data_IF_030286236872
#
_entry.id   IF_030286236872
#
_cell.length_a   1.000
_cell.length_b   1.000
_cell.length_c   1.000
_cell.angle_alpha   90.00
_cell.angle_beta   90.00
_cell.angle_gamma   90.00
#
_symmetry.space_group_name_H-M   'P 1'
#
loop_
_entity.id
_entity.type
_entity.pdbx_description
1 polymer ?
#
# COMPACT_ATOMS: atom_id res chain seq x y z
N UNK A 1 -17.85 25.22 50.94
CA UNK A 1 -19.55 25.23 50.83
C UNK A 1 -19.81 25.82 49.37
N UNK A 2 -20.84 25.15 49.32
CA UNK A 2 -21.73 25.90 47.78
C UNK A 2 -20.79 25.25 46.49
N UNK A 3 -21.92 24.26 46.34
CA UNK A 3 -22.10 23.35 45.01
C UNK A 3 -22.82 24.48 43.85
N UNK A 4 -23.43 23.59 43.20
CA UNK A 4 -23.83 24.64 41.60
C UNK A 4 -23.20 25.21 40.57
N UNK A 5 -22.93 24.12 39.23
CA UNK A 5 -24.17 23.19 38.75
C UNK A 5 -23.51 23.52 36.95
N UNK A 6 -24.08 22.07 36.71
CA UNK A 6 -23.10 21.99 35.32
C UNK A 6 -24.32 22.48 34.25
N UNK A 7 -23.59 22.94 33.12
CA UNK A 7 -24.56 23.22 31.83
C UNK A 7 -23.46 22.94 30.77
N UNK A 8 -24.24 21.82 30.26
CA UNK A 8 -23.80 21.20 28.71
C UNK A 8 -24.48 22.50 27.47
N UNK A 9 -23.57 22.59 26.63
CA UNK A 9 -23.67 23.69 25.62
C UNK A 9 -23.14 22.74 24.49
N UNK A 10 -23.42 23.11 22.86
CA UNK A 10 -24.73 22.18 21.94
C UNK A 10 -23.04 21.10 21.20
N UNK A 11 -23.39 20.22 20.78
CA UNK A 11 -22.70 19.48 19.82
C UNK A 11 -23.26 19.59 18.63
N UNK A 12 -22.65 21.00 18.08
CA UNK A 12 -22.74 20.86 16.40
C UNK A 12 -22.58 20.00 15.39
N UNK A 13 -24.11 19.66 15.00
CA UNK A 13 -24.32 18.52 14.12
C UNK A 13 -23.19 18.88 12.63
N UNK A 14 -22.75 17.57 12.46
CA UNK A 14 -21.86 17.39 11.26
C UNK A 14 -22.65 17.29 9.96
N UNK A 15 -23.31 17.25 9.41
CA UNK A 15 -23.95 16.64 7.93
C UNK A 15 -23.43 15.50 7.20
N UNK A 16 -22.88 14.54 7.83
CA UNK A 16 -22.79 13.28 7.49
C UNK A 16 -23.34 12.11 7.93
N UNK A 17 -24.47 12.11 7.18
CA UNK A 17 -25.50 10.66 7.73
C UNK A 17 -24.77 9.75 7.23
N UNK A 18 -24.38 8.86 7.94
CA UNK A 18 -23.44 7.84 7.42
C UNK A 18 -24.95 6.96 7.46
N UNK A 19 -25.48 7.03 6.36
CA UNK A 19 -26.05 5.36 5.32
C UNK A 19 -25.31 4.29 5.47
N UNK A 20 -24.95 4.02 6.35
CA UNK A 20 -24.29 2.01 6.46
C UNK A 20 -25.86 1.82 5.20
N UNK A 21 -25.72 1.21 3.99
CA UNK A 21 -26.52 0.52 4.01
C UNK A 21 -26.46 -1.22 4.19
N UNK A 22 -27.17 -1.60 5.02
CA UNK A 22 -26.54 -2.70 5.13
C UNK A 22 -27.05 -4.03 3.98
N UNK A 23 -26.66 -5.01 3.63
CA UNK A 23 -27.01 -5.85 2.50
C UNK A 23 -28.49 -6.44 2.08
N UNK A 24 -29.11 -6.04 3.29
CA UNK A 24 -30.35 -6.42 3.68
C UNK A 24 -31.43 -6.10 2.26
N UNK A 25 -30.66 -4.71 1.34
CA UNK A 25 -32.16 -4.14 0.65
C UNK A 25 -31.83 -3.92 -0.63
N UNK A 26 -30.84 -5.07 -1.29
CA UNK A 26 -31.25 -5.10 -2.66
C UNK A 26 -31.45 -6.70 -2.93
N UNK A 27 -32.45 -7.23 -1.97
CA UNK A 27 -32.94 -8.87 -2.13
C UNK A 27 -34.33 -8.57 -3.01
N UNK A 28 -34.83 -7.45 -3.09
CA UNK A 28 -36.33 -7.15 -3.40
C UNK A 28 -36.48 -6.42 -4.86
N UNK A 29 -35.62 -6.70 -5.41
CA UNK A 29 -36.31 -6.73 -7.00
C UNK A 29 -35.64 -7.92 -7.83
N UNK A 30 -36.84 -7.93 -9.17
CA UNK A 30 -35.97 -9.85 -9.82
C UNK A 30 -36.51 -10.95 -9.34
N UNK A 31 -37.83 -11.02 -8.32
CA UNK A 31 -38.09 -12.51 -8.68
C UNK A 31 -38.91 -12.41 -9.83
N UNK A 32 -38.47 -13.29 -10.55
CA UNK A 32 -39.13 -14.25 -11.54
C UNK A 32 -38.85 -14.87 -12.67
N UNK A 33 -38.30 -16.34 -12.83
CA UNK A 33 -38.44 -17.69 -13.52
C UNK A 33 -39.32 -18.63 -13.68
N UNK A 34 -40.11 -18.13 -14.20
CA UNK A 34 -41.68 -19.30 -14.04
C UNK A 34 -41.04 -20.13 -15.23
N UNK A 35 -40.87 -19.94 -16.31
CA UNK A 35 -41.08 -20.51 -18.08
C UNK A 35 -39.79 -21.64 -18.42
N UNK A 36 -38.63 -21.09 -18.06
CA UNK A 36 -37.36 -21.38 -19.50
C UNK A 36 -37.10 -23.02 -18.54
N UNK A 37 -36.88 -23.42 -17.04
CA UNK A 37 -36.34 -24.28 -16.80
C UNK A 37 -37.50 -25.41 -16.74
N UNK A 38 -39.01 -25.19 -16.82
CA UNK A 38 -39.70 -25.96 -17.33
C UNK A 38 -40.08 -26.45 -18.73
N UNK A 39 -39.15 -25.22 -19.82
CA UNK A 39 -39.51 -25.44 -21.17
C UNK A 39 -37.99 -26.43 -21.06
N UNK A 40 -36.57 -26.35 -20.78
CA UNK A 40 -35.89 -27.06 -20.73
C UNK A 40 -36.03 -29.26 -20.20
N UNK A 41 -36.78 -29.18 -18.69
CA UNK A 41 -37.32 -30.21 -18.59
C UNK A 41 -38.33 -30.75 -19.53
N UNK A 42 -39.23 -29.95 -20.21
CA UNK A 42 -40.21 -30.35 -21.17
C UNK A 42 -39.63 -30.93 -22.29
N UNK A 43 -38.47 -30.18 -22.63
CA UNK A 43 -37.93 -30.55 -24.00
C UNK A 43 -37.28 -31.58 -23.89
N UNK A 44 -36.97 -31.85 -22.80
CA UNK A 44 -35.75 -33.27 -21.95
C UNK A 44 -36.75 -34.88 -21.97
N UNK A 45 -37.89 -34.32 -22.25
CA UNK A 45 -39.17 -35.35 -22.06
C UNK A 45 -39.58 -35.90 -23.06
N UNK A 46 -40.03 -34.93 -23.91
CA UNK A 46 -40.00 -35.41 -25.34
C UNK A 46 -38.69 -35.72 -25.77
N UNK A 47 -38.02 -35.72 -25.75
CA UNK A 47 -36.77 -36.39 -26.79
C UNK A 47 -36.31 -37.36 -25.71
N UNK A 48 -37.10 -38.21 -24.42
CA UNK A 48 -36.94 -39.46 -24.33
C UNK A 48 -38.27 -40.29 -24.85
N UNK A 49 -39.05 -39.78 -25.10
CA UNK A 49 -40.37 -39.91 -25.12
C UNK A 49 -39.95 -40.43 -26.89
N UNK A 50 -39.26 -39.87 -27.89
CA UNK A 50 -38.97 -40.14 -29.06
C UNK A 50 -38.12 -40.72 -29.45
N UNK A 51 -37.02 -41.52 -28.58
CA UNK A 51 -36.14 -42.54 -28.41
C UNK A 51 -36.79 -43.69 -28.41
N UNK A 52 -38.05 -43.90 -27.52
CA UNK A 52 -38.66 -44.88 -27.17
C UNK A 52 -39.75 -45.84 -28.26
N UNK A 53 -39.78 -44.70 -29.51
CA UNK A 53 -40.73 -44.94 -30.54
C UNK A 53 -39.66 -45.21 -31.77
N UNK A 54 -38.88 -45.49 -31.96
CA UNK A 54 -37.83 -45.35 -32.90
C UNK A 54 -37.65 -47.55 -33.36
N UNK A 55 -38.56 -47.98 -32.77
CA UNK A 55 -38.29 -49.45 -32.94
C UNK A 55 -39.06 -50.04 -33.85
N UNK A 56 -40.00 -48.98 -35.16
CA UNK A 56 -40.70 -49.82 -35.93
C UNK A 56 -41.05 -49.01 -37.20
N UNK A 57 -39.79 -47.99 -37.69
CA UNK A 57 -40.14 -47.54 -39.20
C UNK A 57 -39.26 -47.53 -39.97
N UNK A 58 -39.90 -47.22 -41.52
CA UNK A 58 -39.36 -47.73 -42.95
C UNK A 58 -38.01 -45.91 -42.37
N UNK A 59 -37.58 -46.77 -43.85
CA UNK A 59 -35.65 -45.73 -43.96
C UNK A 59 -36.38 -44.16 -44.34
N UNK A 60 -37.37 -43.66 -44.73
CA UNK A 60 -37.67 -42.05 -44.72
C UNK A 60 -38.57 -41.90 -43.47
N UNK A 61 -39.12 -42.79 -42.88
CA UNK A 61 -39.80 -42.21 -40.95
C UNK A 61 -38.61 -42.30 -40.49
N UNK A 62 -37.42 -43.21 -40.36
CA UNK A 62 -36.29 -42.99 -39.21
C UNK A 62 -35.65 -41.34 -39.66
N UNK A 63 -35.81 -40.83 -40.80
CA UNK A 63 -34.94 -39.67 -41.40
C UNK A 63 -35.80 -38.47 -40.43
N UNK A 64 -37.09 -38.81 -40.86
CA UNK A 64 -38.11 -37.71 -40.15
C UNK A 64 -37.99 -37.52 -38.64
N UNK A 65 -38.29 -38.96 -38.44
CA UNK A 65 -37.47 -38.66 -36.59
C UNK A 65 -36.64 -38.47 -36.09
N UNK A 66 -35.33 -38.41 -37.04
CA UNK A 66 -34.54 -38.25 -36.91
C UNK A 66 -34.05 -36.66 -36.81
N UNK A 67 -34.72 -35.98 -37.62
CA UNK A 67 -34.51 -34.41 -37.92
C UNK A 67 -35.50 -33.62 -36.98
N UNK A 68 -36.44 -34.52 -36.31
CA UNK A 68 -37.04 -34.00 -35.33
C UNK A 68 -36.63 -34.05 -33.79
N UNK A 69 -35.85 -34.97 -33.42
CA UNK A 69 -35.31 -35.12 -32.85
C UNK A 69 -33.78 -34.11 -32.88
N UNK A 70 -32.67 -33.50 -33.32
CA UNK A 70 -32.48 -32.75 -33.99
C UNK A 70 -32.71 -31.23 -33.75
N UNK A 71 -34.09 -31.09 -34.20
CA UNK A 71 -34.80 -29.62 -34.09
C UNK A 71 -34.75 -29.65 -32.52
N UNK A 72 -35.39 -30.82 -31.60
CA UNK A 72 -35.36 -30.89 -30.44
C UNK A 72 -34.29 -29.96 -29.52
N UNK A 73 -32.97 -31.00 -30.07
CA UNK A 73 -31.72 -30.95 -29.51
C UNK A 73 -31.10 -29.00 -29.99
N UNK A 74 -31.71 -28.54 -30.94
CA UNK A 74 -31.03 -27.42 -31.38
C UNK A 74 -32.01 -26.34 -30.25
N UNK A 75 -33.17 -26.66 -30.00
CA UNK A 75 -34.04 -25.72 -29.43
C UNK A 75 -34.06 -25.77 -28.04
N UNK A 76 -33.08 -27.29 -27.20
CA UNK A 76 -32.58 -27.19 -26.00
C UNK A 76 -31.41 -26.23 -25.76
N UNK A 77 -30.57 -26.37 -26.88
CA UNK A 77 -29.40 -26.07 -26.61
C UNK A 77 -29.68 -24.11 -26.80
N UNK A 78 -30.39 -23.47 -27.39
CA UNK A 78 -30.50 -22.51 -28.07
C UNK A 78 -31.25 -22.00 -26.70
N UNK A 79 -32.10 -22.76 -25.57
CA UNK A 79 -32.66 -22.14 -24.42
C UNK A 79 -31.21 -21.65 -23.23
N UNK A 80 -30.86 -22.90 -23.75
CA UNK A 80 -29.36 -23.38 -22.55
C UNK A 80 -28.04 -21.93 -22.80
N UNK A 81 -28.37 -21.88 -24.04
CA UNK A 81 -27.28 -21.04 -24.47
C UNK A 81 -27.57 -19.52 -23.97
N UNK A 82 -29.47 -19.31 -23.90
CA UNK A 82 -29.83 -17.96 -23.48
C UNK A 82 -29.62 -17.74 -22.39
N UNK A 83 -29.85 -18.87 -21.39
CA UNK A 83 -29.90 -18.80 -20.16
C UNK A 83 -28.27 -18.37 -19.30
N UNK A 84 -27.39 -19.05 -20.19
CA UNK A 84 -25.91 -18.97 -20.01
C UNK A 84 -25.49 -17.75 -20.18
N UNK A 85 -25.71 -17.47 -21.40
CA UNK A 85 -25.48 -15.23 -21.57
C UNK A 85 -26.28 -14.35 -20.78
N UNK A 86 -27.43 -14.54 -19.81
CA UNK A 86 -28.61 -14.05 -18.94
C UNK A 86 -27.59 -14.27 -17.49
N UNK A 87 -26.71 -15.81 -16.94
CA UNK A 87 -26.12 -15.82 -16.62
C UNK A 87 -24.70 -15.16 -16.19
N UNK A 88 -24.29 -14.65 -17.30
CA UNK A 88 -23.13 -14.20 -17.51
C UNK A 88 -23.47 -12.70 -17.62
N UNK A 89 -24.27 -12.30 -17.91
CA UNK A 89 -24.56 -10.68 -17.76
C UNK A 89 -24.68 -10.32 -16.50
N UNK A 90 -25.59 -11.32 -15.58
CA UNK A 90 -25.45 -10.78 -14.27
C UNK A 90 -24.09 -10.83 -13.45
N UNK A 91 -23.36 -11.45 -13.54
CA UNK A 91 -21.90 -11.73 -13.09
C UNK A 91 -21.42 -10.88 -13.42
N UNK A 92 -21.31 -9.99 -14.54
CA UNK A 92 -20.38 -9.13 -15.38
C UNK A 92 -20.97 -7.47 -14.13
N UNK A 93 -22.19 -7.69 -14.39
CA UNK A 93 -22.69 -6.90 -13.53
C UNK A 93 -22.14 -6.42 -12.08
N UNK A 94 -22.13 -7.80 -11.56
CA UNK A 94 -21.65 -7.95 -9.79
C UNK A 94 -20.67 -7.09 -10.15
N UNK A 95 -19.41 -8.03 -10.96
CA UNK A 95 -17.89 -7.83 -11.07
C UNK A 95 -17.52 -6.12 -11.20
N UNK A 96 -18.45 -5.55 -12.43
CA UNK A 96 -18.52 -4.29 -12.63
C UNK A 96 -18.72 -3.58 -10.78
N UNK A 97 -19.63 -3.71 -10.79
CA UNK A 97 -20.11 -2.96 -9.44
C UNK A 97 -19.09 -3.25 -7.88
N UNK A 98 -19.07 -4.57 -8.25
CA UNK A 98 -17.75 -4.54 -7.21
C UNK A 98 -16.43 -4.08 -7.79
N UNK A 99 -15.92 -4.32 -8.56
CA UNK A 99 -14.34 -2.92 -9.26
C UNK A 99 -14.81 -1.51 -8.88
N UNK A 100 -15.96 -0.85 -9.21
CA UNK A 100 -16.83 0.33 -8.64
C UNK A 100 -16.13 0.73 -7.00
N UNK A 101 -16.94 -0.33 -6.23
CA UNK A 101 -16.65 -0.48 -4.88
C UNK A 101 -14.99 0.05 -4.56
N UNK A 102 -14.48 -1.25 -4.78
CA UNK A 102 -13.06 -1.27 -4.47
C UNK A 102 -12.30 0.04 -5.30
N UNK A 103 -12.14 0.50 -5.87
CA UNK A 103 -11.93 1.47 -6.68
C UNK A 103 -12.45 2.75 -5.64
N UNK A 104 -13.16 3.06 -5.05
CA UNK A 104 -13.72 3.98 -4.55
C UNK A 104 -13.15 3.47 -3.25
N UNK A 105 -13.14 2.73 -2.39
CA UNK A 105 -12.46 2.15 -1.24
C UNK A 105 -10.77 2.70 -1.54
N UNK A 106 -10.18 2.42 -2.68
CA UNK A 106 -8.93 2.42 -2.86
C UNK A 106 -8.40 4.23 -3.08
N UNK A 107 -9.60 4.91 -3.50
CA UNK A 107 -9.66 6.54 -3.48
C UNK A 107 -10.00 7.09 -1.91
N UNK A 108 -10.50 6.27 -1.20
CA UNK A 108 -10.63 6.87 -0.30
C UNK A 108 -9.80 6.64 1.54
N UNK A 109 -9.27 5.67 1.05
CA UNK A 109 -7.97 4.94 1.42
C UNK A 109 -6.76 6.22 1.19
N UNK A 110 -6.15 6.28 0.22
CA UNK A 110 -5.54 7.40 -0.68
C UNK A 110 -5.80 8.80 0.18
N UNK A 111 -7.07 8.80 0.15
CA UNK A 111 -7.08 10.58 1.07
C UNK A 111 -6.74 10.55 2.22
N UNK A 112 -7.17 9.61 3.05
CA UNK A 112 -7.21 9.55 4.55
C UNK A 112 -5.41 8.86 4.72
N UNK A 113 -4.60 8.32 4.05
CA UNK A 113 -3.34 8.28 4.10
C UNK A 113 -2.31 9.62 3.91
N UNK A 114 -2.64 10.56 3.11
CA UNK A 114 -2.19 11.73 2.65
C UNK A 114 -2.68 12.95 3.60
N UNK A 115 -4.10 12.61 3.91
CA UNK A 115 -4.43 13.53 5.48
C UNK A 115 -3.78 13.35 6.48
N UNK A 116 -3.30 11.93 7.04
CA UNK A 116 -2.52 11.67 8.40
C UNK A 116 -1.04 11.61 7.96
N UNK A 117 -0.73 11.85 6.76
CA UNK A 117 1.07 12.12 6.35
C UNK A 117 1.29 13.75 6.65
N UNK A 118 0.16 14.13 6.10
CA UNK A 118 0.21 15.99 5.89
C UNK A 118 -0.14 16.36 7.75
N UNK A 119 -0.97 15.69 8.53
CA UNK A 119 -1.17 16.15 9.91
C UNK A 119 0.21 15.71 10.65
N UNK A 120 0.60 15.10 10.70
CA UNK A 120 1.95 14.51 10.99
C UNK A 120 3.24 15.26 10.93
N UNK A 121 3.41 15.53 9.35
CA UNK A 121 4.53 16.53 9.08
C UNK A 121 4.20 18.02 9.69
N UNK A 122 2.99 18.55 9.86
CA UNK A 122 2.35 19.75 10.59
C UNK A 122 2.88 19.47 11.89
N UNK A 123 2.48 18.33 12.49
CA UNK A 123 3.43 18.38 14.38
C UNK A 123 4.38 18.55 14.28
N UNK A 124 5.04 17.29 13.04
CA UNK A 124 6.62 17.64 13.50
C UNK A 124 7.12 19.70 13.40
N UNK A 125 6.45 20.05 12.01
CA UNK A 125 7.02 21.49 11.68
C UNK A 125 6.11 22.32 12.92
N UNK A 126 5.46 21.90 13.92
CA UNK A 126 5.03 22.98 15.07
C UNK A 126 5.88 22.32 16.07
N UNK A 127 6.30 21.59 16.06
CA UNK A 127 7.35 21.24 17.76
C UNK A 127 9.00 21.52 17.34
N UNK A 128 9.36 21.59 16.10
CA UNK A 128 10.65 22.08 15.47
C UNK A 128 10.60 23.54 14.50
N UNK A 129 11.35 24.32 15.02
CA UNK A 129 11.22 25.69 14.18
C UNK A 129 12.24 25.09 12.40
N UNK A 130 11.68 26.00 11.45
CA UNK A 130 12.68 25.37 10.52
C UNK A 130 14.08 25.46 10.77
N UNK A 131 15.40 24.47 10.27
CA UNK A 131 16.37 25.07 10.24
C UNK A 131 16.94 26.19 9.35
N UNK A 132 17.96 26.57 9.82
CA UNK A 132 18.83 27.87 9.38
C UNK A 132 20.04 27.59 8.35
N UNK A 133 20.81 26.55 8.86
CA UNK A 133 21.99 26.28 8.58
C UNK A 133 22.27 25.71 7.16
N UNK A 134 21.14 25.35 6.82
CA UNK A 134 21.47 24.46 5.07
C UNK A 134 20.54 25.82 3.70
N UNK A 135 20.92 26.40 3.19
CA UNK A 135 20.28 27.25 2.41
C UNK A 135 20.35 26.52 0.81
N UNK A 136 18.99 26.18 0.56
CA UNK A 136 18.69 25.41 -0.64
C UNK A 136 18.76 25.49 -2.00
N UNK A 137 19.37 27.46 -2.05
CA UNK A 137 19.36 28.30 -3.67
C UNK A 137 21.14 28.03 -3.33
N UNK A 138 21.85 28.17 -2.09
CA UNK A 138 23.70 27.76 -2.65
C UNK A 138 24.16 26.75 -2.27
N UNK A 139 23.48 25.82 -1.83
CA UNK A 139 24.09 24.74 -1.94
C UNK A 139 23.43 23.96 -2.53
N UNK A 140 24.34 22.61 -3.38
CA UNK A 140 24.30 21.97 -4.12
C UNK A 140 23.91 20.52 -3.95
N UNK A 141 22.97 19.97 -3.97
CA UNK A 141 22.96 18.75 -3.59
C UNK A 141 23.19 17.46 -4.39
N UNK A 142 23.82 16.70 -4.01
CA UNK A 142 24.88 15.29 -4.67
C UNK A 142 24.26 14.31 -4.76
N UNK A 143 23.25 13.82 -6.17
CA UNK A 143 23.04 12.39 -6.30
C UNK A 143 24.40 11.67 -6.93
N UNK A 144 23.87 10.15 -6.23
CA UNK A 144 25.54 9.18 -6.71
C UNK A 144 24.85 7.96 -6.51
N UNK A 145 24.98 7.67 -7.83
CA UNK A 145 24.68 6.40 -8.47
C UNK A 145 26.02 4.72 -7.79
N UNK A 146 24.91 4.29 -7.08
CA UNK A 146 25.73 3.44 -6.81
C UNK A 146 24.65 1.91 -7.20
N UNK A 147 25.57 1.52 -8.30
CA UNK A 147 24.84 -0.26 -8.56
C UNK A 147 24.86 -1.31 -7.22
N UNK A 148 23.58 -1.83 -7.07
CA UNK A 148 23.20 -3.19 -6.62
C UNK A 148 24.73 -3.91 -5.87
N UNK A 149 25.07 -4.20 -7.44
CA UNK A 149 26.45 -5.64 -6.90
C UNK A 149 27.80 -4.34 -5.89
N UNK A 150 27.73 -3.17 -5.74
CA UNK A 150 28.30 -2.53 -5.32
C UNK A 150 28.21 -1.58 -3.79
N UNK A 151 26.82 -1.65 -3.94
CA UNK A 151 25.80 -1.03 -2.90
C UNK A 151 26.11 -1.69 -1.25
N UNK A 152 26.32 -3.29 -0.81
CA UNK A 152 26.76 -3.41 0.31
C UNK A 152 28.66 -2.77 0.46
N UNK A 153 29.58 -2.80 -0.49
CA UNK A 153 31.00 -2.81 -0.35
C UNK A 153 30.33 -0.65 0.38
N UNK A 154 29.63 -0.30 -0.60
CA UNK A 154 29.28 1.34 -0.45
C UNK A 154 29.02 1.59 0.79
N UNK A 155 27.75 0.86 1.77
CA UNK A 155 27.47 0.76 3.06
C UNK A 155 28.23 0.73 3.84
N UNK A 156 29.22 -0.54 3.38
CA UNK A 156 30.86 -0.91 4.55
C UNK A 156 31.12 0.43 4.46
N UNK A 157 31.85 0.98 3.16
CA UNK A 157 32.86 2.00 3.67
C UNK A 157 31.90 4.08 4.39
N UNK A 158 31.10 4.07 4.07
CA UNK A 158 30.41 5.10 4.49
C UNK A 158 30.11 4.73 6.32
N UNK A 159 30.21 3.27 6.86
CA UNK A 159 29.68 2.75 8.32
C UNK A 159 31.22 3.18 8.73
N UNK A 160 31.95 3.03 8.08
CA UNK A 160 33.53 2.92 8.41
C UNK A 160 34.19 4.41 8.52
N UNK A 161 33.62 5.50 7.59
CA UNK A 161 34.12 6.59 7.10
C UNK A 161 33.27 7.74 8.65
N UNK A 162 31.71 7.10 8.73
CA UNK A 162 31.23 7.78 10.07
C UNK A 162 31.49 7.57 11.02
N UNK A 163 32.00 5.92 11.68
CA UNK A 163 32.86 5.47 13.41
C UNK A 163 34.13 6.71 13.14
N UNK A 164 35.05 6.56 11.70
CA UNK A 164 36.48 7.40 12.10
C UNK A 164 36.20 9.06 12.53
N UNK A 165 35.04 9.75 11.94
CA UNK A 165 34.65 10.86 12.24
C UNK A 165 34.11 10.92 13.81
N UNK A 166 33.29 9.99 13.79
CA UNK A 166 32.83 9.85 15.93
C UNK A 166 34.11 9.63 16.85
N UNK A 167 35.10 9.61 15.98
CA UNK A 167 36.24 9.69 17.06
C UNK A 167 36.78 11.03 18.09
N UNK A 168 35.67 12.39 17.64
CA UNK A 168 35.48 13.47 18.67
C UNK A 168 34.74 13.60 19.41
N UNK A 169 34.26 12.34 19.96
CA UNK A 169 33.15 12.40 21.35
C UNK A 169 31.91 12.06 20.72
N UNK A 170 31.64 11.76 20.36
CA UNK A 170 29.94 11.16 19.72
C UNK A 170 30.17 10.42 18.65
N UNK A 171 29.31 8.73 19.01
CA UNK A 171 28.82 8.24 18.03
C UNK A 171 27.35 8.94 16.81
N UNK A 172 28.05 9.01 15.69
CA UNK A 172 27.83 9.15 14.13
C UNK A 172 27.23 7.77 13.78
N UNK A 173 25.91 7.61 13.58
CA UNK A 173 25.43 5.96 12.94
C UNK A 173 25.32 6.85 11.51
N UNK A 174 24.98 5.81 10.55
CA UNK A 174 24.67 6.10 8.99
C UNK A 174 23.31 5.20 9.29
N UNK A 175 22.16 5.65 8.92
CA UNK A 175 21.03 5.40 8.41
C UNK A 175 20.65 5.38 7.02
N UNK A 176 20.18 3.88 6.09
CA UNK A 176 19.93 3.84 4.51
C UNK A 176 18.63 3.48 4.60
N UNK A 177 18.05 4.49 3.30
CA UNK A 177 16.37 4.72 2.75
C UNK A 177 16.61 3.89 1.99
N UNK A 178 16.15 3.21 1.32
CA UNK A 178 15.33 2.79 0.22
C UNK A 178 14.33 3.65 -0.18
N UNK A 179 14.10 3.68 -1.62
CA UNK A 179 12.72 4.42 -1.90
C UNK A 179 11.70 3.25 -1.19
N UNK A 180 10.35 3.80 -1.18
CA UNK A 180 9.30 3.69 -1.55
C UNK A 180 8.55 3.35 -2.88
N UNK A 181 7.66 2.20 -3.08
CA UNK A 181 7.96 0.76 -2.86
C UNK A 181 9.44 0.07 -2.47
N UNK A 182 10.11 -0.28 -1.25
CA UNK A 182 11.03 -1.12 -1.09
C UNK A 182 11.34 -1.04 0.32
N UNK A 183 10.80 -0.15 1.32
CA UNK A 183 10.56 -0.08 2.36
C UNK A 183 9.64 1.24 3.23
N UNK A 184 9.38 1.26 4.01
CA UNK A 184 7.97 2.46 4.69
C UNK A 184 8.67 3.78 4.52
N UNK A 185 7.02 4.53 4.33
CA UNK A 185 7.56 6.01 3.88
C UNK A 185 8.99 6.78 4.51
N UNK A 186 9.67 7.25 3.80
CA UNK A 186 10.15 8.34 4.89
C UNK A 186 9.55 9.77 4.18
N UNK A 187 9.53 10.81 5.30
CA UNK A 187 8.61 12.28 4.95
C UNK A 187 9.58 13.09 4.85
N UNK A 188 10.58 13.77 4.12
CA UNK A 188 11.27 14.90 4.19
C UNK A 188 11.23 15.87 3.32
N UNK A 189 10.87 16.87 3.42
CA UNK A 189 10.11 17.99 2.07
C UNK A 189 11.40 18.28 1.28
N UNK A 190 12.31 18.32 1.86
CA UNK A 190 14.14 18.98 1.48
C UNK A 190 14.86 18.70 2.23
N UNK A 191 16.01 18.73 1.59
CA UNK A 191 17.61 18.36 2.75
C UNK A 191 17.63 19.53 3.67
N UNK A 192 18.37 18.69 4.64
CA UNK A 192 18.58 19.49 6.01
C UNK A 192 17.20 19.94 6.82
N UNK A 193 16.03 19.33 6.43
CA UNK A 193 14.68 19.70 7.46
C UNK A 193 14.12 18.74 8.09
N UNK A 194 13.19 19.08 9.05
CA UNK A 194 12.90 18.10 9.54
C UNK A 194 11.47 17.22 8.83
N UNK A 195 11.70 16.03 9.69
CA UNK A 195 10.03 14.90 9.04
C UNK A 195 9.95 14.21 9.85
N UNK A 196 9.56 13.12 9.39
CA UNK A 196 9.12 12.22 10.21
C UNK A 196 9.52 9.92 8.86
N UNK A 197 9.76 9.18 9.62
CA UNK A 197 10.03 8.30 8.87
C UNK A 197 9.01 6.87 9.69
N UNK A 198 8.91 5.85 8.69
CA UNK A 198 8.11 4.54 9.71
C UNK A 198 9.14 4.28 9.74
N UNK A 199 9.27 3.48 11.22
CA UNK A 199 10.68 3.01 11.80
C UNK A 199 11.79 2.09 10.86
N UNK A 200 12.95 1.94 10.96
CA UNK A 200 13.53 1.82 10.38
C UNK A 200 13.96 0.21 10.98
N UNK A 201 15.19 -0.46 10.53
CA UNK A 201 15.46 -1.76 10.87
C UNK A 201 15.76 -2.15 12.50
N UNK A 202 16.73 -0.93 12.82
CA UNK A 202 17.05 -0.78 14.02
C UNK A 202 17.21 0.54 14.14
N UNK A 203 16.21 1.62 14.36
CA UNK A 203 16.14 3.14 15.06
C UNK A 203 17.98 3.24 15.72
N UNK A 204 18.17 3.99 15.27
CA UNK A 204 19.33 4.55 15.57
C UNK A 204 18.48 5.15 17.23
N UNK A 205 19.25 4.93 18.09
CA UNK A 205 19.17 5.52 19.64
C UNK A 205 18.35 6.88 19.34
N UNK A 206 17.56 7.17 20.59
CA UNK A 206 16.59 8.69 20.08
C UNK A 206 17.59 9.66 20.60
N UNK A 207 18.42 9.34 21.34
CA UNK A 207 19.68 9.93 21.67
C UNK A 207 20.69 10.24 20.98
N UNK A 208 20.79 9.20 19.78
CA UNK A 208 21.94 9.42 18.93
C UNK A 208 21.88 10.07 17.92
N UNK A 209 23.03 10.67 17.57
CA UNK A 209 22.89 11.33 15.61
C UNK A 209 23.36 10.33 14.97
N UNK A 210 22.46 10.60 13.51
CA UNK A 210 23.06 9.63 12.69
C UNK A 210 23.22 10.63 11.40
N UNK A 211 23.52 10.22 10.57
CA UNK A 211 23.91 10.48 8.61
C UNK A 211 22.65 10.10 7.90
N UNK A 212 22.29 10.34 7.38
CA UNK A 212 20.99 9.60 6.52
C UNK A 212 21.15 9.98 5.36
N UNK A 213 21.33 8.61 4.58
CA UNK A 213 21.07 8.71 3.03
C UNK A 213 20.19 8.06 2.73
N UNK A 214 19.50 8.03 1.86
CA UNK A 214 18.06 8.26 1.00
C UNK A 214 18.14 7.86 -0.72
N UNK A 215 17.71 6.72 -0.74
CA UNK A 215 17.76 6.66 -2.76
C UNK A 215 16.73 7.00 -3.06
N UNK A 216 17.42 7.98 -3.84
CA UNK A 216 16.17 9.23 -4.69
C UNK A 216 15.54 8.33 -6.37
N UNK A 217 16.77 7.60 -6.83
CA UNK A 217 15.91 6.63 -7.86
C UNK A 217 16.54 5.40 -8.11
N UNK A 218 15.70 4.28 -8.71
CA UNK A 218 17.08 3.27 -8.65
C UNK A 218 18.50 3.13 -8.93
N UNK A 219 19.28 2.41 -7.86
CA UNK A 219 20.80 2.52 -7.53
C UNK A 219 21.32 3.79 -7.48
N UNK A 220 21.04 5.39 -6.78
CA UNK A 220 20.78 6.67 -7.01
C UNK A 220 20.64 6.86 -5.13
N UNK A 221 21.73 7.45 -4.27
CA UNK A 221 21.24 7.44 -3.12
C UNK A 221 22.07 9.21 -3.33
N UNK A 222 21.14 9.74 -2.16
CA UNK A 222 21.31 11.09 -1.77
C UNK A 222 21.29 10.88 -0.26
N UNK A 223 22.70 12.49 0.28
CA UNK A 223 22.63 12.93 1.77
C UNK A 223 21.37 14.05 1.73
N UNK A 224 20.62 13.76 2.60
CA UNK A 224 19.58 14.64 3.10
C UNK A 224 20.26 15.12 4.67
N UNK A 225 21.36 14.97 5.49
CA UNK A 225 21.46 15.54 6.67
C UNK A 225 21.79 14.39 7.63
N UNK A 226 22.00 15.44 8.77
CA UNK A 226 22.03 14.88 9.83
C UNK A 226 20.89 14.68 10.86
N UNK A 227 20.68 13.44 11.20
CA UNK A 227 19.02 13.61 12.39
C UNK A 227 19.05 12.87 13.63
N UNK A 228 18.20 13.40 14.24
CA UNK A 228 18.28 12.64 15.44
C UNK A 228 16.44 12.16 15.43
N UNK A 229 16.62 11.18 16.00
CA UNK A 229 15.29 10.22 16.38
C UNK A 229 14.17 10.40 17.30
N UNK A 230 13.04 10.52 17.65
CA UNK A 230 12.46 10.51 18.71
C UNK A 230 11.11 9.84 18.17
N UNK A 231 10.97 9.43 19.58
CA UNK A 231 9.21 8.66 19.38
C UNK A 231 7.88 9.85 18.99
N UNK A 232 6.84 9.50 18.27
CA UNK A 232 6.26 10.42 18.27
C UNK A 232 4.91 9.75 19.21
N UNK A 233 4.24 10.61 19.83
CA UNK A 233 3.14 10.33 20.43
C UNK A 233 2.33 9.36 19.62
N UNK A 234 1.41 7.84 20.18
CA UNK A 234 0.64 6.92 20.05
C UNK A 234 -0.72 7.15 18.64
N UNK A 235 -1.05 8.87 18.99
CA UNK A 235 -1.66 9.52 18.17
C UNK A 235 -1.55 9.49 16.47
N UNK A 236 0.00 9.36 16.88
CA UNK A 236 0.72 9.69 15.34
C UNK A 236 1.31 8.53 14.73
N UNK A 237 0.93 7.39 15.30
CA UNK A 237 1.66 6.12 14.99
C UNK A 237 1.01 5.84 13.19
N UNK A 238 1.18 5.28 12.38
CA UNK A 238 0.83 4.52 10.95
C UNK A 238 -1.09 4.23 11.35
N UNK A 239 -1.43 5.01 10.38
CA UNK A 239 -3.09 4.58 10.17
C UNK A 239 -3.48 3.08 9.50
N UNK A 240 -4.54 2.61 9.47
CA UNK A 240 -4.83 1.70 8.56
C UNK A 240 -4.75 2.19 7.02
N UNK A 241 -5.31 3.30 7.06
CA UNK A 241 -5.50 3.91 5.51
C UNK A 241 -3.75 3.62 4.90
N UNK A 242 -2.93 4.12 5.56
CA UNK A 242 -1.13 4.09 4.98
C UNK A 242 -0.72 2.82 5.28
N UNK A 243 -1.71 1.95 5.95
CA UNK A 243 -0.84 0.58 6.01
C UNK A 243 -1.55 0.27 5.00
N UNK A 244 -2.89 0.07 4.55
CA UNK A 244 -3.13 -0.92 3.65
C UNK A 244 -2.57 -0.60 2.14
N UNK A 245 -2.32 1.01 1.92
CA UNK A 245 -1.76 1.72 0.32
C UNK A 245 -0.26 1.31 0.50
N UNK A 246 0.31 0.39 1.55
CA UNK A 246 1.20 0.01 1.11
C UNK A 246 1.29 -1.45 0.14
N UNK A 247 2.99 -1.76 -0.85
CA UNK A 247 2.50 -3.16 -1.27
C UNK A 247 3.38 -4.43 -0.47
N UNK A 248 2.65 -5.26 -0.88
CA UNK A 248 3.13 -6.38 -0.12
C UNK A 248 4.74 -6.82 0.12
N UNK A 249 5.65 -6.51 -0.39
CA UNK A 249 7.33 -6.77 -0.28
C UNK A 249 7.46 -5.87 0.95
N UNK A 250 7.23 -4.46 1.14
CA UNK A 250 6.89 -3.42 2.12
C UNK A 250 6.70 -3.77 3.48
N UNK A 251 5.51 -4.09 3.56
CA UNK A 251 4.85 -4.73 4.31
C UNK A 251 5.48 -6.09 5.29
N UNK A 252 5.46 -7.48 4.11
CA UNK A 252 6.18 -8.74 4.57
C UNK A 252 7.52 -8.10 5.68
N UNK A 253 8.30 -7.28 4.86
CA UNK A 253 9.44 -6.98 5.88
C UNK A 253 9.45 -6.04 7.04
N UNK A 254 8.34 -5.05 7.02
CA UNK A 254 8.09 -4.68 8.23
C UNK A 254 7.75 -5.64 9.52
N UNK A 255 6.79 -6.76 9.27
CA UNK A 255 6.48 -7.90 9.88
C UNK A 255 7.47 -8.97 10.08
N UNK A 256 8.61 -9.05 9.02
CA UNK A 256 9.75 -9.86 9.88
C UNK A 256 10.61 -9.61 10.37
N UNK A 257 10.20 -8.19 10.15
CA UNK A 257 11.91 -7.06 11.64
C UNK A 257 10.97 -7.29 12.68
N UNK A 258 9.36 -7.05 12.99
CA UNK A 258 8.90 -7.02 14.43
C UNK A 258 9.11 -8.46 14.83
N UNK A 259 8.75 -9.38 14.30
CA UNK A 259 8.83 -10.38 14.90
C UNK A 259 10.38 -10.74 15.37
N UNK A 260 11.56 -10.69 14.50
CA UNK A 260 13.24 -10.72 14.75
C UNK A 260 13.55 -10.04 16.22
N UNK A 261 12.34 -8.84 16.76
CA UNK A 261 12.67 -7.93 17.47
C UNK A 261 11.75 -8.54 19.23
N UNK A 262 11.02 -9.42 19.02
CA UNK A 262 9.63 -10.18 19.76
C UNK A 262 10.60 -11.94 20.51
N UNK A 263 11.36 -12.58 19.25
CA UNK A 263 11.37 -13.79 18.89
C UNK A 263 12.93 -13.86 19.23
N UNK A 264 14.01 -13.27 19.64
CA UNK A 264 15.91 -13.45 19.48
C UNK A 264 15.79 -14.97 19.05
N UNK A 265 16.42 -15.08 17.82
CA UNK A 265 16.29 -16.88 17.56
C UNK A 265 17.07 -17.56 18.76
N UNK A 266 15.58 -18.77 18.59
CA UNK A 266 16.73 -19.97 19.64
C UNK A 266 16.76 -21.23 18.55
N UNK A 267 17.70 -21.66 18.50
CA UNK A 267 18.72 -22.48 17.35
C UNK A 267 17.48 -23.20 16.34
N UNK A 268 17.83 -23.04 15.13
CA UNK A 268 18.05 -23.78 13.98
C UNK A 268 16.75 -24.39 13.52
N UNK A 269 15.42 -23.46 13.87
CA UNK A 269 13.66 -24.04 13.05
C UNK A 269 13.46 -22.39 12.95
N UNK A 270 13.31 -22.36 11.37
CA UNK A 270 12.57 -21.20 11.09
C UNK A 270 11.24 -21.44 11.24
N UNK A 271 10.47 -20.84 12.28
CA UNK A 271 9.61 -21.04 12.87
C UNK A 271 8.51 -19.50 12.61
N UNK A 272 8.60 -18.69 11.46
CA UNK A 272 8.42 -17.28 11.14
C UNK A 272 7.41 -17.47 10.46
N UNK A 273 6.64 -18.47 9.85
CA UNK A 273 5.88 -17.88 8.95
C UNK A 273 4.77 -18.08 9.33
N UNK A 274 4.38 -18.77 10.23
CA UNK A 274 2.54 -18.82 11.11
C UNK A 274 2.49 -17.16 11.91
N UNK A 275 3.62 -17.25 12.53
CA UNK A 275 3.73 -16.10 13.34
C UNK A 275 3.58 -14.52 12.15
N UNK A 276 4.58 -14.89 11.20
CA UNK A 276 4.25 -13.50 10.07
C UNK A 276 3.00 -13.37 9.97
N UNK A 277 1.83 -14.37 9.48
CA UNK A 277 0.82 -14.68 9.55
C UNK A 277 0.14 -14.11 10.25
N UNK A 278 0.39 -14.32 11.13
CA UNK A 278 -0.45 -13.65 12.46
C UNK A 278 -0.66 -12.37 12.49
N UNK A 279 0.72 -12.37 13.00
CA UNK A 279 1.38 -10.46 13.01
C UNK A 279 0.84 -9.94 11.95
N UNK A 280 0.88 -10.11 11.00
CA UNK A 280 0.51 -9.39 9.74
C UNK A 280 -1.36 -9.14 9.54
N UNK A 281 -2.03 -10.24 9.90
CA UNK A 281 -2.94 -10.20 10.65
C UNK A 281 -3.87 -9.45 11.27
N UNK A 282 -3.42 -9.36 12.43
CA UNK A 282 -3.13 -8.20 13.32
C UNK A 282 -3.02 -6.72 12.70
N UNK A 283 -1.75 -6.48 12.12
CA UNK A 283 -1.66 -4.91 11.93
C UNK A 283 -2.97 -4.66 10.59
N UNK A 284 -3.05 -5.85 9.55
CA UNK A 284 -4.71 -5.73 8.51
C UNK A 284 -6.01 -5.22 8.89
N UNK A 285 -5.95 -5.78 10.62
CA UNK A 285 -6.96 -5.56 11.52
C UNK A 285 -7.18 -4.31 12.21
N UNK A 286 -5.70 -3.53 12.22
CA UNK A 286 -5.95 -2.60 13.12
C UNK A 286 -5.71 -2.95 14.46
N UNK A 287 -5.47 -4.58 14.79
CA UNK A 287 -5.21 -4.65 16.32
C UNK A 287 -3.76 -4.21 16.91
N UNK A 288 -3.09 -4.52 15.70
CA UNK A 288 -1.46 -3.63 15.72
C UNK A 288 -1.28 -2.70 15.66
N UNK A 289 -0.35 -1.44 15.52
CA UNK A 289 -0.65 0.18 15.16
C UNK A 289 1.58 0.09 14.69
N UNK A 290 1.46 0.09 13.42
CA UNK A 290 3.36 0.62 13.10
C UNK A 290 3.59 1.90 13.54
N UNK A 291 4.59 1.63 14.40
CA UNK A 291 5.04 2.83 14.68
C UNK A 291 5.60 3.64 13.83
N UNK A 292 5.78 5.30 14.45
CA UNK A 292 6.26 6.21 13.77
C UNK A 292 7.48 6.99 14.37
N UNK A 293 8.26 7.29 14.19
CA UNK A 293 9.60 8.00 14.78
C UNK A 293 9.65 9.58 13.49
N UNK A 294 9.55 10.33 14.77
CA UNK A 294 9.96 11.93 14.06
C UNK A 294 11.86 11.98 13.85
N UNK A 295 11.82 12.77 12.66
CA UNK A 295 12.94 13.34 12.59
C UNK A 295 13.52 14.57 12.23
N UNK A 296 14.40 15.09 13.67
CA UNK A 296 14.53 16.33 13.84
C UNK A 296 16.02 16.21 13.02
N UNK A 297 16.21 17.07 12.18
CA UNK A 297 17.15 17.73 11.50
C UNK A 297 18.41 18.20 12.33
N UNK A 298 19.26 18.04 12.73
CA UNK A 298 20.15 18.83 13.61
C UNK A 298 21.86 19.18 13.22
N UNK A 299 22.11 18.89 11.66
CA UNK A 299 22.84 19.67 10.76
C UNK A 299 23.27 19.11 9.34
N UNK A 300 24.02 19.31 8.75
CA UNK A 300 24.62 18.97 7.59
C UNK A 300 26.10 19.17 7.59
N UNK A 301 26.12 17.53 7.37
CA UNK A 301 27.78 17.23 7.31
C UNK A 301 28.25 17.81 5.54
N UNK A 302 29.10 18.84 5.39
CA UNK A 302 29.82 18.91 4.01
C UNK A 302 30.75 17.80 3.74
N UNK A 303 31.67 17.44 5.08
CA UNK A 303 32.92 16.20 4.74
C UNK A 303 32.17 15.15 4.76
N UNK A 304 31.16 13.97 5.25
CA UNK A 304 30.22 13.50 4.88
C UNK A 304 29.72 13.32 3.41
N UNK A 305 29.30 14.12 3.34
CA UNK A 305 28.63 14.72 1.30
C UNK A 305 30.30 14.03 1.02
N UNK A 306 31.06 15.26 0.76
CA UNK A 306 32.36 15.08 0.45
C UNK A 306 32.63 13.33 0.19
N UNK A 307 32.91 13.04 1.19
CA UNK A 307 33.53 11.46 1.33
C UNK A 307 32.19 10.34 0.75
N UNK A 308 30.91 10.35 0.94
CA UNK A 308 30.50 9.80 -0.54
C UNK A 308 30.88 9.93 -1.62
N UNK A 309 30.85 11.45 -2.41
CA UNK A 309 31.32 11.24 -3.53
C UNK A 309 32.65 10.49 -3.84
N UNK A 310 33.77 10.84 -3.12
CA UNK A 310 35.12 10.34 -3.26
C UNK A 310 35.37 8.81 -2.83
N UNK A 311 34.07 8.20 -2.29
CA UNK A 311 33.89 6.32 -2.10
C UNK A 311 33.27 5.86 -3.67
N UNK A 312 33.20 6.61 -4.50
CA UNK A 312 33.13 5.77 -5.72
C UNK A 312 33.70 6.37 -6.91
N UNK A 313 34.92 6.80 -6.88
CA UNK A 313 35.93 7.68 -7.40
C UNK A 313 35.31 8.93 -8.48
N UNK A 314 36.07 9.06 -9.09
CA UNK A 314 34.98 10.68 -10.09
C UNK A 314 34.64 9.93 -10.96
N UNK A 315 33.95 8.75 -11.45
CA UNK A 315 33.20 8.05 -11.96
C UNK A 315 31.59 8.39 -12.56
N UNK A 316 31.11 9.02 -11.25
CA UNK A 316 29.44 8.94 -11.31
C UNK A 316 29.19 10.22 -12.54
N UNK A 317 28.45 10.03 -13.18
CA UNK A 317 28.01 11.39 -14.10
C UNK A 317 27.14 12.53 -12.91
N UNK A 318 27.90 13.67 -12.80
CA UNK A 318 26.87 15.16 -12.60
C UNK A 318 25.81 15.09 -12.90
N UNK A 319 24.37 14.96 -12.31
CA UNK A 319 23.19 15.03 -12.57
C UNK A 319 22.67 16.27 -11.78
N UNK A 320 22.69 17.14 -12.59
CA UNK A 320 21.73 18.54 -11.78
C UNK A 320 20.63 17.88 -12.47
N UNK A 321 19.39 17.25 -11.26
CA UNK A 321 18.27 17.54 -11.43
C UNK A 321 18.10 19.09 -11.50
N UNK A 322 16.94 19.42 -12.50
CA UNK A 322 16.94 20.46 -12.62
C UNK A 322 14.94 20.61 -12.11
N UNK A 323 15.07 21.00 -10.80
CA UNK A 323 13.47 21.40 -10.07
C UNK A 323 12.80 22.41 -10.92
N UNK A 324 12.02 21.44 -11.99
CA UNK A 324 10.51 22.49 -12.02
C UNK A 324 9.46 21.06 -11.73
N UNK A 325 9.36 21.39 -10.33
CA UNK A 325 7.72 20.92 -9.91
C UNK A 325 6.55 21.83 -11.13
N UNK A 326 6.26 21.63 -11.78
CA UNK A 326 5.58 22.28 -12.84
C UNK A 326 3.94 21.42 -11.59
N UNK A 327 3.48 22.48 -11.21
CA UNK A 327 2.21 22.09 -10.39
C UNK A 327 1.34 22.07 -11.90
N UNK A 328 0.97 20.79 -12.31
CA UNK A 328 -0.38 20.73 -13.06
C UNK A 328 -1.47 21.35 -12.44
N UNK A 329 -1.98 22.58 -12.67
CA UNK A 329 -3.35 22.79 -12.63
C UNK A 329 -4.14 22.55 -13.63
N UNK A 330 -5.16 21.34 -13.82
CA UNK A 330 -6.01 20.86 -14.42
C UNK A 330 -7.16 21.41 -14.00
N UNK A 331 -7.37 22.64 -15.21
CA UNK A 331 -8.71 23.35 -14.98
C UNK A 331 -9.45 24.02 -16.30
N UNK A 332 -10.46 23.72 -16.64
CA UNK A 332 -10.78 23.65 -17.89
C UNK A 332 -10.34 22.83 -19.72
N UNK A 333 -11.02 22.45 -20.35
CA UNK A 333 -12.71 22.21 -20.38
C UNK A 333 -12.95 20.92 -20.86
#
# INVERSE_FOLDING_TARGET
MSSLSATPYPTKTSPFSSQLLTPAQTHASLGTQPNIKKAVDDAKRLLANVAANTNRQTPQDAAVTQIQWLQLRVNGLEAERANLAYKLSVANGHLTSAHKQLNMFHTQCNALAKEAGVRRQQHVEGLHPPTTFFDPETMQCRVVSVPNASLQPFKNRMFDYAKQLAKSDRPSAVAFASRPPAFLPICIKQIAQHGYWFVPVDPPNPEETFELLVESSTDCWMYIGRYQSFPLAEAYSMTLAEWSILDEETKNHLCLRMLRKELPSVDGISPYAPALLSLRAKLDMAEYVAPCSGLRCVGYNTQFEAAISAALGDSTPFTKEAGSVQATDSAKR
#
